data_IF_204351163127
#
_entry.id   IF_204351163127
#
_cell.length_a   1.000
_cell.length_b   1.000
_cell.length_c   1.000
_cell.angle_alpha   90.00
_cell.angle_beta   90.00
_cell.angle_gamma   90.00
#
_symmetry.space_group_name_H-M   'P 1'
#
loop_
_entity.id
_entity.type
_entity.pdbx_description
1 polymer ?
#
# COMPACT_ATOMS: atom_id res chain seq x y z
N UNK A 1 33.24 18.31 -10.47
CA UNK A 1 33.72 17.36 -11.00
C UNK A 1 32.36 16.27 -10.64
N UNK A 2 31.72 15.84 -11.43
CA UNK A 2 30.88 15.12 -11.11
C UNK A 2 30.97 13.68 -11.69
N UNK A 3 31.28 12.96 -10.44
CA UNK A 3 31.76 11.37 -11.10
C UNK A 3 30.88 10.63 -12.21
N UNK A 4 30.97 10.12 -13.06
CA UNK A 4 29.87 9.48 -14.30
C UNK A 4 29.44 8.42 -13.35
N UNK A 5 27.82 8.19 -12.87
CA UNK A 5 27.16 7.72 -12.52
C UNK A 5 27.14 6.45 -13.37
N UNK A 6 27.54 5.45 -12.67
CA UNK A 6 27.54 4.12 -13.15
C UNK A 6 26.09 3.58 -13.07
N UNK A 7 25.67 2.77 -13.85
CA UNK A 7 24.44 2.53 -13.88
C UNK A 7 24.34 1.60 -13.34
N UNK A 8 23.25 1.91 -12.10
CA UNK A 8 23.32 0.67 -11.03
C UNK A 8 22.74 -0.53 -12.07
N UNK A 9 23.50 -1.72 -11.68
CA UNK A 9 22.50 -3.45 -11.99
C UNK A 9 21.55 -3.84 -11.70
N UNK A 10 20.31 -3.87 -12.58
CA UNK A 10 19.01 -4.23 -12.49
C UNK A 10 19.31 -5.46 -11.40
N UNK A 11 17.72 -5.51 -10.37
CA UNK A 11 18.16 -6.49 -9.09
C UNK A 11 17.53 -7.72 -9.68
N UNK A 12 17.45 -8.09 -10.96
CA UNK A 12 17.22 -9.23 -11.42
C UNK A 12 16.58 -8.86 -13.25
N UNK A 13 16.52 -10.17 -13.72
CA UNK A 13 16.33 -10.08 -15.35
C UNK A 13 15.02 -9.63 -15.59
N UNK A 14 13.96 -9.44 -14.59
CA UNK A 14 12.41 -9.11 -14.88
C UNK A 14 12.24 -7.55 -15.76
N UNK A 15 11.76 -7.99 -16.57
CA UNK A 15 11.43 -6.69 -17.78
C UNK A 15 10.90 -5.36 -16.71
N UNK A 16 9.73 -5.48 -15.64
CA UNK A 16 9.33 -4.46 -14.97
C UNK A 16 10.45 -3.38 -14.16
N UNK A 17 11.69 -4.00 -13.63
CA UNK A 17 12.76 -3.09 -13.58
C UNK A 17 13.37 -2.25 -14.95
N UNK A 18 12.88 -2.60 -16.36
CA UNK A 18 13.27 -1.54 -16.83
C UNK A 18 12.60 -0.34 -16.80
N UNK A 19 10.95 -0.60 -16.77
CA UNK A 19 10.26 0.46 -16.21
C UNK A 19 10.44 1.71 -14.88
N UNK A 20 10.97 0.94 -13.96
CA UNK A 20 11.79 1.45 -12.56
C UNK A 20 12.71 2.15 -13.01
N UNK A 21 13.73 1.88 -13.57
CA UNK A 21 14.91 2.35 -13.99
C UNK A 21 14.72 3.23 -15.27
N UNK A 22 13.74 3.52 -16.35
CA UNK A 22 13.31 4.42 -17.33
C UNK A 22 12.73 5.97 -16.14
N UNK A 23 11.79 5.00 -15.30
CA UNK A 23 11.33 6.54 -14.03
C UNK A 23 12.40 7.61 -13.56
N UNK A 24 13.09 6.71 -13.28
CA UNK A 24 14.68 7.23 -12.81
C UNK A 24 15.49 8.01 -13.74
N UNK A 25 15.64 7.26 -14.78
CA UNK A 25 16.44 8.10 -16.21
C UNK A 25 15.83 9.60 -16.18
N UNK A 26 14.18 9.48 -16.58
CA UNK A 26 13.84 10.83 -16.97
C UNK A 26 14.46 11.61 -16.05
N UNK A 27 14.19 11.10 -14.75
CA UNK A 27 14.59 12.39 -13.77
C UNK A 27 15.71 12.33 -13.18
N UNK A 28 16.94 11.69 -14.37
CA UNK A 28 18.32 12.09 -13.77
C UNK A 28 18.87 11.82 -12.79
N UNK A 29 18.58 10.76 -12.28
CA UNK A 29 19.17 9.45 -10.98
C UNK A 29 18.74 10.83 -9.90
N UNK A 30 18.00 11.52 -10.30
CA UNK A 30 18.04 12.87 -8.53
C UNK A 30 17.46 12.46 -7.85
N UNK A 31 17.88 12.80 -6.56
CA UNK A 31 17.12 12.57 -5.16
C UNK A 31 15.87 12.84 -5.18
N UNK A 32 15.00 13.56 -5.53
CA UNK A 32 13.84 14.15 -5.42
C UNK A 32 13.29 13.26 -6.11
N UNK A 33 13.74 12.37 -7.34
CA UNK A 33 13.06 11.16 -8.17
C UNK A 33 12.50 10.53 -6.95
N UNK A 34 12.71 10.26 -5.80
CA UNK A 34 12.53 9.04 -4.57
C UNK A 34 11.17 8.52 -4.56
N UNK A 35 9.91 9.14 -4.52
CA UNK A 35 8.63 9.17 -4.30
C UNK A 35 7.99 8.34 -5.71
N UNK A 36 8.25 9.46 -6.68
CA UNK A 36 7.95 9.00 -8.15
C UNK A 36 8.48 7.27 -8.11
N UNK A 37 9.60 7.63 -8.04
CA UNK A 37 10.09 6.10 -8.01
C UNK A 37 9.86 4.71 -7.61
N UNK A 38 9.22 4.92 -6.13
CA UNK A 38 8.81 3.99 -5.51
C UNK A 38 7.39 3.76 -5.49
N UNK A 39 6.73 5.06 -6.16
CA UNK A 39 5.14 4.69 -6.56
C UNK A 39 5.51 3.66 -8.32
N UNK A 40 6.52 4.12 -8.82
CA UNK A 40 6.62 3.40 -10.02
C UNK A 40 6.85 1.75 -9.60
N UNK A 41 7.83 1.36 -8.61
CA UNK A 41 7.78 -0.06 -7.95
C UNK A 41 6.53 -0.59 -7.51
N UNK A 42 5.90 -0.14 -7.01
CA UNK A 42 4.52 -0.12 -6.08
C UNK A 42 3.68 -0.62 -7.15
N UNK A 43 3.47 0.26 -8.29
CA UNK A 43 2.80 -0.11 -9.99
C UNK A 43 3.14 -1.19 -10.08
N UNK A 44 4.26 -1.47 -10.58
CA UNK A 44 4.81 -2.49 -11.17
C UNK A 44 4.96 -3.65 -10.69
N UNK A 45 5.53 -3.96 -9.20
CA UNK A 45 5.52 -5.16 -8.42
C UNK A 45 3.87 -5.11 -7.44
N UNK A 46 3.49 -4.13 -7.15
CA UNK A 46 2.17 -4.36 -5.98
C UNK A 46 2.44 -3.92 -4.68
N UNK A 47 3.63 -3.84 -4.40
CA UNK A 47 4.16 -3.34 -3.28
C UNK A 47 5.81 -3.17 -3.25
N UNK A 48 6.31 -2.56 -2.14
CA UNK A 48 7.73 -2.13 -1.60
C UNK A 48 8.72 -3.36 -0.94
N UNK A 49 9.49 -4.27 -1.86
CA UNK A 49 9.81 -4.92 -0.55
C UNK A 49 11.31 -4.58 -0.66
N UNK A 50 11.89 -5.23 0.36
CA UNK A 50 13.16 -4.42 0.74
C UNK A 50 14.46 -4.37 -0.36
N UNK A 51 14.77 -5.54 -1.24
CA UNK A 51 15.33 -5.31 -2.44
C UNK A 51 14.76 -3.91 -3.42
N UNK A 52 13.54 -3.53 -3.44
CA UNK A 52 13.35 -2.66 -3.97
C UNK A 52 13.47 -1.49 -3.38
N UNK A 53 13.64 -1.34 -2.55
CA UNK A 53 14.03 -0.30 -1.48
C UNK A 53 15.54 -0.12 -1.87
N UNK A 54 16.28 -0.88 -1.42
CA UNK A 54 17.42 -0.83 -1.31
C UNK A 54 18.48 -0.72 -3.04
N UNK A 55 17.80 -1.01 -3.64
CA UNK A 55 17.91 -0.69 -5.13
C UNK A 55 17.77 0.82 -5.56
N UNK A 56 16.47 1.42 -5.46
CA UNK A 56 15.93 2.46 -5.46
C UNK A 56 16.68 3.70 -4.30
N UNK A 57 17.24 3.51 -3.52
CA UNK A 57 18.12 4.34 -2.24
C UNK A 57 19.48 4.14 -3.19
N UNK A 58 20.29 3.00 -3.38
CA UNK A 58 21.08 3.06 -3.44
C UNK A 58 21.75 3.53 -4.96
N UNK A 59 20.62 3.59 -5.99
CA UNK A 59 20.21 4.42 -7.68
C UNK A 59 20.49 5.64 -7.42
N UNK A 60 19.74 6.44 -6.62
CA UNK A 60 18.87 7.87 -6.00
C UNK A 60 20.51 8.36 -5.29
N UNK A 61 21.38 7.80 -5.17
CA UNK A 61 21.95 8.09 -4.02
C UNK A 61 21.66 9.13 -2.66
N UNK A 62 20.58 8.33 -2.08
CA UNK A 62 20.20 8.52 -0.94
C UNK A 62 19.88 7.41 0.31
N UNK A 63 20.20 7.32 0.88
CA UNK A 63 20.47 6.14 2.66
C UNK A 63 19.04 5.68 2.39
N UNK A 64 19.24 4.63 2.72
CA UNK A 64 17.97 3.30 2.31
C UNK A 64 17.02 3.98 3.59
N UNK A 65 17.58 4.78 5.03
CA UNK A 65 16.80 5.47 5.94
C UNK A 65 15.44 6.24 5.47
N UNK A 66 15.84 7.05 4.20
CA UNK A 66 15.58 7.53 3.73
C UNK A 66 14.13 7.43 2.85
N UNK A 67 14.35 6.54 2.62
CA UNK A 67 13.59 5.11 1.54
C UNK A 67 13.01 4.72 2.20
N UNK A 68 13.26 4.20 3.50
CA UNK A 68 12.15 3.58 4.50
C UNK A 68 11.55 4.20 5.07
N UNK A 69 11.46 5.63 5.48
CA UNK A 69 11.09 6.94 5.85
C UNK A 69 9.66 7.18 4.98
N UNK A 70 9.95 7.16 3.86
CA UNK A 70 9.17 7.89 3.16
C UNK A 70 8.12 6.83 2.41
N UNK A 71 8.56 5.27 2.40
CA UNK A 71 7.83 4.44 2.23
C UNK A 71 6.62 4.03 3.78
N UNK A 72 7.00 4.14 4.67
CA UNK A 72 6.29 4.22 5.92
C UNK A 72 5.61 5.65 6.13
N UNK A 73 5.83 6.51 5.63
CA UNK A 73 5.21 8.00 6.08
C UNK A 73 3.80 8.07 5.27
N UNK A 74 4.28 7.42 3.62
CA UNK A 74 2.85 7.54 2.89
C UNK A 74 1.61 6.57 3.03
N UNK A 75 0.72 6.58 3.73
CA UNK A 75 -0.46 5.41 3.45
C UNK A 75 -0.13 4.24 2.21
N UNK A 76 -0.07 5.12 1.25
CA UNK A 76 -0.26 4.73 -0.62
C UNK A 76 1.03 3.18 -0.22
N UNK A 77 2.27 3.54 0.23
CA UNK A 77 3.09 2.70 0.09
C UNK A 77 2.71 1.16 0.62
N UNK A 78 2.63 0.10 0.36
CA UNK A 78 2.68 -0.91 0.98
C UNK A 78 3.77 -1.36 1.19
N UNK A 79 4.23 -2.54 2.37
CA UNK A 79 5.75 -3.12 2.26
C UNK A 79 5.52 -4.37 2.71
N UNK A 80 4.36 -5.10 2.76
CA UNK A 80 3.51 -6.54 2.65
C UNK A 80 3.21 -6.99 1.13
N UNK A 81 3.25 -7.82 0.47
CA UNK A 81 2.26 -8.50 -0.15
C UNK A 81 0.93 -7.96 -0.36
N UNK A 82 0.44 -7.69 -0.85
CA UNK A 82 -1.06 -7.07 -0.84
C UNK A 82 -2.01 -8.80 -1.43
N UNK A 83 -3.01 -8.70 -0.88
CA UNK A 83 -3.96 -9.86 -1.09
C UNK A 83 -4.48 -9.80 -2.13
N UNK A 84 -5.26 -10.60 -2.91
CA UNK A 84 -6.09 -10.61 -3.98
C UNK A 84 -7.45 -9.54 -3.83
N UNK A 85 -7.95 -9.57 -2.81
CA UNK A 85 -8.56 -8.47 -2.52
C UNK A 85 -7.83 -7.47 -0.91
N UNK A 86 -8.74 -5.95 -1.16
CA UNK A 86 -8.39 -5.29 -0.36
C UNK A 86 -9.77 -4.42 0.58
N UNK A 87 -9.69 -4.70 2.13
CA UNK A 87 -10.73 -4.05 2.80
C UNK A 87 -10.13 -2.57 3.33
N UNK A 88 -10.57 -1.90 3.12
CA UNK A 88 -9.67 -0.47 3.88
C UNK A 88 -10.83 0.09 4.54
N UNK A 89 -10.71 0.24 5.72
CA UNK A 89 -11.59 1.09 7.11
C UNK A 89 -11.34 2.09 7.56
N UNK A 90 -12.43 3.25 7.20
CA UNK A 90 -11.92 4.85 7.29
C UNK A 90 -11.58 4.67 8.81
N UNK A 91 -10.66 5.66 9.56
CA UNK A 91 -11.17 5.57 10.72
C UNK A 91 -10.88 7.50 11.52
N UNK A 92 -12.01 7.99 9.94
CA UNK A 92 -11.58 9.56 10.42
C UNK A 92 -13.07 9.69 11.55
N UNK A 93 -12.58 11.12 12.04
CA UNK A 93 -13.08 11.40 12.66
C UNK A 93 -15.19 11.36 13.24
N UNK A 94 -15.91 11.49 11.79
CA UNK A 94 -17.13 11.19 11.75
C UNK A 94 -17.37 9.77 11.72
N UNK A 95 -16.60 8.66 10.88
CA UNK A 95 -16.19 6.89 10.84
C UNK A 95 -16.54 6.33 12.66
N UNK A 96 -14.95 7.59 13.02
CA UNK A 96 -14.81 6.71 14.21
C UNK A 96 -16.17 6.84 15.64
N UNK A 97 -16.55 7.97 15.32
CA UNK A 97 -18.15 7.96 15.97
C UNK A 97 -19.20 7.25 15.79
N UNK A 98 -19.05 7.03 14.60
CA UNK A 98 -20.35 6.01 13.67
C UNK A 98 -20.21 4.48 13.96
N UNK A 99 -19.17 4.67 14.54
CA UNK A 99 -18.90 2.64 15.00
C UNK A 99 -17.68 2.64 13.95
N UNK A 100 -17.03 2.55 13.60
CA UNK A 100 -15.93 2.09 12.35
C UNK A 100 -14.75 1.29 13.21
N UNK A 101 -14.51 1.66 14.61
CA UNK A 101 -13.68 0.89 15.05
C UNK A 101 -14.33 -0.94 15.48
N UNK A 102 -15.67 -0.61 15.78
CA UNK A 102 -16.51 -1.92 15.90
C UNK A 102 -16.13 -2.70 14.26
N UNK A 103 -16.15 -2.09 13.21
CA UNK A 103 -15.88 -2.58 11.84
C UNK A 103 -14.79 -3.58 11.35
N UNK A 104 -13.44 -2.05 12.15
CA UNK A 104 -12.40 -2.96 12.36
C UNK A 104 -12.56 -4.50 13.01
N UNK A 105 -12.56 -4.15 14.48
CA UNK A 105 -13.00 -5.11 15.12
C UNK A 105 -13.17 -6.74 14.98
N UNK A 106 -14.49 -5.90 13.86
CA UNK A 106 -15.42 -7.09 12.79
C UNK A 106 -14.32 -8.19 11.93
N UNK A 107 -13.74 -7.22 11.31
CA UNK A 107 -12.88 -7.80 10.23
C UNK A 107 -11.87 -8.18 10.75
N UNK A 108 -10.94 -7.74 11.82
CA UNK A 108 -10.14 -8.44 12.26
C UNK A 108 -10.44 -10.37 12.54
N UNK A 109 -11.53 -10.27 13.28
CA UNK A 109 -11.93 -11.69 13.49
C UNK A 109 -12.73 -12.34 12.52
N UNK A 110 -13.00 -11.64 11.47
CA UNK A 110 -13.26 -12.26 10.19
C UNK A 110 -12.50 -13.06 9.66
N UNK A 111 -11.38 -11.97 9.13
CA UNK A 111 -10.37 -12.62 8.65
C UNK A 111 -9.37 -13.03 9.42
N UNK A 112 -9.16 -13.48 10.50
CA UNK A 112 -8.09 -14.21 11.57
C UNK A 112 -6.72 -13.10 11.16
N UNK A 113 -6.47 -11.75 11.04
CA UNK A 113 -5.60 -10.63 11.09
C UNK A 113 -5.82 -9.74 11.71
N UNK A 114 -4.73 -8.67 11.86
CA UNK A 114 -4.72 -7.36 12.84
C UNK A 114 -4.51 -6.53 11.14
N UNK A 115 -5.10 -5.73 11.89
CA UNK A 115 -5.31 -3.69 10.75
C UNK A 115 -3.39 -4.10 10.55
N UNK A 116 -3.27 -3.57 9.12
CA UNK A 116 -2.16 -3.77 8.36
C UNK A 116 -1.89 -5.08 7.72
N UNK A 117 -2.01 -6.42 8.01
CA UNK A 117 -1.93 -7.43 7.32
C UNK A 117 -2.63 -7.79 6.37
N UNK A 118 -1.77 -8.95 5.81
CA UNK A 118 -2.60 -9.94 4.64
C UNK A 118 -3.01 -11.27 4.98
N UNK A 119 -3.86 -11.95 4.51
CA UNK A 119 -4.50 -13.07 5.05
C UNK A 119 -3.14 -14.46 4.64
N UNK A 120 -2.61 -15.27 5.52
CA UNK A 120 -1.68 -15.97 5.26
C UNK A 120 -1.92 -16.41 3.60
N UNK A 121 -3.02 -17.24 3.13
CA UNK A 121 -3.26 -17.64 1.76
C UNK A 121 -3.40 -16.52 0.62
N UNK A 122 -2.98 -15.32 1.00
CA UNK A 122 -3.13 -14.05 0.28
C UNK A 122 -4.25 -13.59 -0.16
N UNK A 123 -5.19 -13.95 0.28
CA UNK A 123 -6.78 -13.59 -0.23
C UNK A 123 -7.03 -12.49 0.01
N UNK A 124 -7.04 -11.54 1.42
CA UNK A 124 -7.58 -10.08 1.85
C UNK A 124 -6.50 -9.88 2.49
N UNK A 125 -6.51 -8.32 2.44
CA UNK A 125 -5.96 -7.39 2.90
C UNK A 125 -6.84 -6.77 3.75
N UNK A 126 -6.23 -6.35 5.08
CA UNK A 126 -6.82 -5.41 6.08
C UNK A 126 -6.29 -3.89 6.25
N UNK A 127 -6.88 -2.97 5.70
CA UNK A 127 -6.01 -1.63 6.38
C UNK A 127 -7.18 -0.99 6.51
N UNK A 128 -6.45 0.42 7.01
CA UNK A 128 -7.25 1.43 7.46
C UNK A 128 -6.79 2.61 7.06
N UNK A 129 -7.52 3.88 6.70
CA UNK A 129 -7.27 5.22 6.50
C UNK A 129 -7.66 6.25 7.52
N UNK A 130 -7.02 7.23 7.47
CA UNK A 130 -7.37 8.41 8.58
C UNK A 130 -8.67 8.96 8.43
N UNK A 131 -8.97 9.60 6.83
CA UNK A 131 -10.49 9.82 5.85
C UNK A 131 -10.16 9.85 4.86
N UNK A 132 -11.30 9.61 4.20
CA UNK A 132 -11.49 9.52 2.34
C UNK A 132 -12.15 10.36 2.22
N UNK A 133 -12.81 11.29 2.65
CA UNK A 133 -13.39 12.54 2.70
C UNK A 133 -14.97 12.78 2.33
N UNK A 134 -15.61 11.35 2.15
CA UNK A 134 -16.54 11.28 2.04
C UNK A 134 -17.54 11.30 3.70
N UNK A 135 -17.79 11.89 4.23
CA UNK A 135 -17.64 12.22 5.89
C UNK A 135 -19.69 12.05 6.17
N UNK A 136 -20.25 12.65 5.19
CA UNK A 136 -22.00 11.88 5.42
C UNK A 136 -22.18 11.17 4.69
N UNK A 137 -21.50 10.07 4.19
CA UNK A 137 -21.54 8.62 4.06
C UNK A 137 -21.10 7.64 5.73
N UNK A 138 -20.50 8.56 6.38
CA UNK A 138 -19.78 7.75 7.60
C UNK A 138 -20.82 6.58 8.09
N UNK A 139 -20.33 5.32 8.44
CA UNK A 139 -19.12 4.39 8.25
C UNK A 139 -18.33 4.26 7.01
N UNK A 140 -17.31 4.62 6.64
CA UNK A 140 -17.02 4.14 5.36
C UNK A 140 -16.03 3.14 5.38
N UNK A 141 -16.17 2.20 4.19
CA UNK A 141 -15.03 0.95 3.95
C UNK A 141 -15.02 1.03 2.66
N UNK A 142 -14.18 0.85 1.66
CA UNK A 142 -13.18 0.79 0.33
C UNK A 142 -13.35 -0.75 0.57
N UNK A 143 -13.77 -1.47 -0.17
CA UNK A 143 -13.90 -3.16 -0.87
C UNK A 143 -12.91 -2.76 -2.57
N UNK A 144 -11.77 -3.02 -2.68
CA UNK A 144 -11.45 -3.31 -3.98
C UNK A 144 -11.37 -2.13 -4.52
N UNK A 145 -11.32 -1.28 -3.86
CA UNK A 145 -11.25 0.33 -5.01
C UNK A 145 -12.62 0.99 -4.79
N UNK A 146 -13.96 0.29 -4.50
CA UNK A 146 -15.13 0.41 -4.29
C UNK A 146 -15.48 1.37 -2.81
N UNK A 147 -15.73 2.14 -3.04
CA UNK A 147 -16.33 2.98 -1.56
C UNK A 147 -17.62 2.58 -1.07
N UNK A 148 -17.79 2.17 -0.15
CA UNK A 148 -19.12 2.12 0.53
C UNK A 148 -19.27 2.62 1.44
N UNK A 149 -20.66 3.62 1.71
CA UNK A 149 -21.22 4.20 3.08
C UNK A 149 -22.27 3.26 3.39
N UNK A 150 -22.56 4.13 5.18
CA UNK A 150 -23.13 3.44 6.13
C UNK A 150 -23.53 1.88 5.79
N UNK A 151 -21.95 1.70 6.19
CA UNK A 151 -21.26 0.27 6.74
C UNK A 151 -21.42 -0.41 7.83
N UNK A 152 -22.17 -1.50 7.69
CA UNK A 152 -22.05 -2.36 9.05
C UNK A 152 -21.49 -3.59 8.76
N UNK A 153 -21.65 -4.03 10.81
CA UNK A 153 -21.13 -5.40 10.87
C UNK A 153 -21.61 -6.26 9.78
N UNK A 154 -23.19 -7.11 9.83
CA UNK A 154 -23.10 -7.93 9.43
C UNK A 154 -22.60 -7.86 7.68
N UNK A 155 -23.12 -6.69 7.01
CA UNK A 155 -22.61 -6.62 6.00
C UNK A 155 -20.96 -6.69 5.42
N UNK A 156 -20.33 -6.24 6.54
CA UNK A 156 -19.04 -6.55 6.27
C UNK A 156 -18.63 -7.62 6.53
N UNK A 157 -18.83 -8.60 7.61
CA UNK A 157 -18.86 -9.82 7.38
C UNK A 157 -18.97 -10.50 6.68
N UNK A 158 -20.51 -10.30 5.77
CA UNK A 158 -20.65 -11.30 4.67
C UNK A 158 -20.06 -11.18 3.37
N UNK A 159 -19.19 -9.83 2.71
CA UNK A 159 -18.41 -10.18 2.05
C UNK A 159 -17.50 -10.03 2.70
N UNK A 160 -16.55 -10.24 3.47
CA UNK A 160 -15.06 -10.66 4.02
C UNK A 160 -15.17 -12.12 3.79
N UNK A 161 -16.01 -12.70 4.59
CA UNK A 161 -16.36 -14.43 4.31
C UNK A 161 -16.59 -14.72 2.84
N UNK A 162 -17.35 -14.10 1.98
CA UNK A 162 -17.25 -14.74 0.45
C UNK A 162 -16.32 -14.81 -0.20
N UNK A 163 -15.17 -13.58 0.22
CA UNK A 163 -13.78 -13.35 -0.11
C UNK A 163 -12.75 -14.93 0.20
N UNK A 164 -13.07 -14.97 1.52
CA UNK A 164 -12.25 -16.20 1.94
C UNK A 164 -13.23 -17.83 1.56
N UNK A 165 -14.06 -17.84 0.97
CA UNK A 165 -15.03 -19.01 0.74
C UNK A 165 -14.33 -19.64 -0.88
N UNK A 166 -13.94 -17.98 -1.50
CA UNK A 166 -13.37 -18.37 -3.06
C UNK A 166 -12.31 -18.81 -3.03
#
# INVERSE_FOLDING_TARGET
MQAPSRKPALPSEDKRWRIVNGTMRRHGYARDALIETLHTVQQSFGYLDKQSLKFVAASLHVPLSRAYGVATFYHFFTLKPPGKHACLVCLGTACYIKGAAALVAQAEKTLGIECGETTPDLKASLLTARCLGSCSLAPLVVYDGELIGNEDAVHLQGRLEGWMGS
#
